data_IF_260658140705
#
_entry.id   IF_260658140705
#
_cell.length_a   1.000
_cell.length_b   1.000
_cell.length_c   1.000
_cell.angle_alpha   90.00
_cell.angle_beta   90.00
_cell.angle_gamma   90.00
#
_symmetry.space_group_name_H-M   'P 1'
#
loop_
_entity.id
_entity.type
_entity.pdbx_description
1 polymer ?
#
# COMPACT_ATOMS: atom_id res chain seq x y z
N UNK A 1 6.93 9.34 -12.28
CA UNK A 1 7.24 7.34 -12.80
C UNK A 1 6.39 6.80 -12.84
N UNK A 2 5.63 6.34 -14.16
CA UNK A 2 4.76 5.23 -13.89
C UNK A 2 5.23 3.90 -13.54
N UNK A 3 4.98 2.97 -13.01
CA UNK A 3 5.36 1.75 -12.60
C UNK A 3 6.79 1.06 -12.27
N UNK A 4 7.43 2.13 -11.86
CA UNK A 4 8.73 1.45 -11.09
C UNK A 4 8.73 2.14 -9.45
N UNK A 5 8.83 0.81 -8.53
CA UNK A 5 9.20 0.37 -7.84
C UNK A 5 10.43 1.47 -7.14
N UNK A 6 10.42 1.68 -5.41
CA UNK A 6 11.62 2.67 -5.41
C UNK A 6 12.32 1.91 -4.46
N UNK A 7 13.59 2.19 -4.40
CA UNK A 7 14.41 0.83 -3.65
C UNK A 7 14.31 0.93 -2.47
N UNK A 8 15.31 0.18 -1.73
CA UNK A 8 14.26 0.00 -0.38
C UNK A 8 15.48 0.98 0.03
N UNK A 9 16.52 1.73 -0.21
CA UNK A 9 17.31 3.05 0.24
C UNK A 9 16.41 3.90 0.03
N UNK A 10 15.78 4.40 -1.28
CA UNK A 10 15.05 5.81 -1.58
C UNK A 10 13.71 5.69 -0.48
N UNK A 11 13.34 4.53 -0.23
CA UNK A 11 12.28 4.23 0.87
C UNK A 11 12.36 4.95 1.87
N UNK A 12 13.87 4.55 2.54
CA UNK A 12 14.36 4.58 4.02
C UNK A 12 14.16 6.16 4.06
N UNK A 13 15.17 6.83 3.06
CA UNK A 13 15.35 8.36 2.69
C UNK A 13 14.36 9.08 2.89
N UNK A 14 13.15 9.02 2.48
CA UNK A 14 11.73 9.21 2.41
C UNK A 14 11.43 9.36 3.72
N UNK A 15 11.68 8.62 4.86
CA UNK A 15 11.13 8.22 6.08
C UNK A 15 11.49 8.84 7.02
N UNK A 16 13.32 8.89 6.88
CA UNK A 16 13.98 9.95 7.36
C UNK A 16 13.71 11.23 7.42
N UNK A 17 13.49 11.76 5.99
CA UNK A 17 12.67 13.00 6.03
C UNK A 17 11.03 13.53 6.21
N UNK A 18 10.57 12.30 6.37
CA UNK A 18 9.43 12.65 7.16
C UNK A 18 9.72 12.64 9.00
N UNK A 19 10.35 11.93 9.37
CA UNK A 19 10.33 12.50 10.96
C UNK A 19 11.94 13.54 11.21
N UNK A 20 12.60 13.73 10.52
CA UNK A 20 13.06 14.88 10.26
C UNK A 20 12.16 16.00 10.23
N UNK A 21 11.02 16.42 9.57
CA UNK A 21 9.94 17.33 9.69
C UNK A 21 9.23 17.59 10.39
N UNK A 22 9.14 16.23 11.50
CA UNK A 22 7.96 15.92 12.72
C UNK A 22 8.56 15.81 13.92
N UNK A 23 9.74 15.81 13.79
CA UNK A 23 10.43 15.90 14.85
C UNK A 23 10.41 17.36 15.54
N UNK A 24 9.93 17.54 16.72
CA UNK A 24 9.57 18.66 17.57
C UNK A 24 10.93 19.84 17.51
N UNK A 25 11.99 19.03 17.68
CA UNK A 25 13.37 19.86 18.35
C UNK A 25 13.69 21.12 17.36
N UNK A 26 13.16 21.05 16.21
CA UNK A 26 13.42 22.98 15.60
C UNK A 26 12.82 23.38 15.95
N UNK A 27 12.13 23.98 17.18
CA UNK A 27 11.07 24.81 17.80
C UNK A 27 10.50 25.66 16.16
N UNK A 28 9.95 25.22 16.08
CA UNK A 28 9.01 25.40 14.49
C UNK A 28 7.29 25.41 14.85
N UNK A 29 6.48 25.79 14.35
CA UNK A 29 5.06 25.48 14.74
C UNK A 29 5.07 23.91 14.06
N UNK A 30 4.14 23.25 14.69
CA UNK A 30 3.71 22.02 14.43
C UNK A 30 3.01 22.32 13.43
N UNK A 31 3.91 21.73 11.91
CA UNK A 31 3.26 21.24 10.96
C UNK A 31 2.53 20.01 10.73
N UNK A 32 1.00 20.45 10.61
CA UNK A 32 -0.32 19.31 10.58
C UNK A 32 0.56 18.16 9.22
N UNK A 33 0.68 17.04 9.49
CA UNK A 33 0.94 15.68 9.02
C UNK A 33 1.10 16.22 7.63
N UNK A 34 0.08 15.77 7.02
CA UNK A 34 -0.81 16.04 5.68
C UNK A 34 0.37 16.80 4.92
N UNK A 35 0.73 18.41 5.53
CA UNK A 35 1.86 19.53 4.83
C UNK A 35 3.00 19.56 4.71
N UNK A 36 3.29 17.92 5.65
CA UNK A 36 4.80 17.46 5.50
C UNK A 36 4.94 16.43 4.29
N UNK A 37 3.66 15.58 4.78
CA UNK A 37 3.86 14.88 3.51
C UNK A 37 3.06 15.13 2.01
N UNK A 38 2.85 16.28 1.92
CA UNK A 38 2.84 16.85 0.65
C UNK A 38 3.99 17.46 0.02
N UNK A 39 4.44 18.45 1.08
CA UNK A 39 5.93 18.69 0.76
C UNK A 39 6.95 17.62 0.12
N UNK A 40 7.09 16.55 1.10
CA UNK A 40 7.79 15.20 0.54
C UNK A 40 7.71 14.88 -0.69
N UNK A 41 6.32 14.71 -0.98
CA UNK A 41 5.71 14.29 -2.01
C UNK A 41 6.00 15.13 -3.52
N UNK A 42 5.69 16.43 -3.38
CA UNK A 42 6.25 17.89 -4.55
C UNK A 42 7.39 17.38 -4.32
N UNK A 43 8.35 17.59 -3.42
CA UNK A 43 9.73 17.93 -3.62
C UNK A 43 10.29 16.80 -4.26
N UNK A 44 10.29 15.16 -3.66
CA UNK A 44 10.25 14.02 -4.70
C UNK A 44 9.74 13.77 -5.73
N UNK A 45 8.91 14.67 -6.17
CA UNK A 45 8.01 13.79 -7.60
C UNK A 45 7.19 12.57 -7.55
N UNK A 46 7.15 12.10 -6.28
CA UNK A 46 6.47 11.05 -5.70
C UNK A 46 4.56 11.35 -5.36
N UNK A 47 3.90 10.28 -5.24
CA UNK A 47 2.43 10.50 -4.91
C UNK A 47 2.60 10.27 -3.65
N UNK A 48 1.28 10.87 -3.07
CA UNK A 48 0.92 10.79 -1.31
C UNK A 48 0.71 9.41 -1.23
N UNK A 49 -0.04 8.75 -2.33
CA UNK A 49 -0.59 7.18 -2.26
C UNK A 49 0.85 6.30 -2.10
N UNK A 50 1.78 6.79 -2.53
CA UNK A 50 3.68 5.94 -2.26
C UNK A 50 3.94 6.42 -0.64
N UNK A 51 3.99 7.38 -0.28
CA UNK A 51 4.29 7.96 0.86
C UNK A 51 3.47 7.35 1.92
N UNK A 52 1.92 7.26 2.19
CA UNK A 52 1.39 6.89 2.97
C UNK A 52 1.40 5.15 2.82
N UNK A 53 1.97 4.69 1.70
CA UNK A 53 2.25 2.87 1.58
C UNK A 53 3.52 3.01 2.23
N UNK A 54 4.46 3.81 2.37
CA UNK A 54 5.87 3.59 2.82
C UNK A 54 6.00 3.50 4.13
N UNK A 55 5.19 4.49 4.82
CA UNK A 55 4.65 4.57 6.47
C UNK A 55 4.45 3.64 6.99
N UNK A 56 2.92 3.15 6.29
CA UNK A 56 2.38 1.64 7.13
C UNK A 56 2.76 0.84 6.81
N UNK A 57 4.00 0.32 5.74
CA UNK A 57 4.43 -0.78 5.83
C UNK A 57 5.61 -0.80 6.94
N UNK A 58 6.30 0.65 7.32
CA UNK A 58 7.05 0.23 8.25
C UNK A 58 6.63 0.44 9.71
N UNK A 59 5.75 1.00 10.09
CA UNK A 59 4.84 0.91 11.26
C UNK A 59 4.23 -0.74 11.87
N UNK A 60 4.67 -1.41 11.19
CA UNK A 60 4.40 -2.58 10.62
C UNK A 60 5.42 -3.84 11.23
N UNK A 61 6.70 -3.44 11.38
CA UNK A 61 7.64 -3.91 13.06
C UNK A 61 8.68 -4.60 11.48
N UNK A 62 7.92 -4.87 10.49
CA UNK A 62 9.09 -5.43 9.36
C UNK A 62 9.79 -4.60 8.75
N UNK A 63 10.62 -4.10 8.87
CA UNK A 63 11.47 -3.01 8.37
C UNK A 63 12.48 -3.39 7.09
N UNK A 64 11.59 -4.44 6.54
CA UNK A 64 12.03 -4.85 5.08
C UNK A 64 10.83 -4.87 4.31
N UNK A 65 11.14 -4.29 3.64
CA UNK A 65 9.96 -3.54 2.46
C UNK A 65 9.75 -4.90 1.25
N UNK A 66 9.23 -5.94 1.47
CA UNK A 66 8.24 -6.96 1.20
C UNK A 66 7.92 -6.49 -0.12
N UNK A 67 8.56 -6.86 -1.25
CA UNK A 67 7.56 -7.08 -2.48
C UNK A 67 6.70 -8.40 -2.36
N UNK A 68 5.44 -8.08 -3.06
CA UNK A 68 4.42 -9.09 -2.89
C UNK A 68 5.45 -10.32 -3.49
N UNK A 69 5.49 -11.35 -2.79
CA UNK A 69 6.22 -12.60 -3.86
C UNK A 69 5.50 -13.04 -4.97
N UNK A 70 6.69 -13.49 -6.04
CA UNK A 70 5.96 -13.77 -7.26
C UNK A 70 4.78 -15.06 -6.74
N UNK A 71 5.71 -15.62 -5.85
CA UNK A 71 4.76 -17.28 -5.52
C UNK A 71 3.72 -16.75 -4.18
N UNK A 72 2.65 -16.24 -4.57
CA UNK A 72 1.80 -16.19 -3.43
C UNK A 72 0.92 -17.38 -3.50
N UNK A 73 0.01 -17.86 -2.42
CA UNK A 73 -1.14 -18.73 -2.42
C UNK A 73 -2.15 -17.29 -3.14
N UNK A 74 -3.05 -18.23 -4.04
CA UNK A 74 -4.34 -17.07 -4.38
C UNK A 74 -5.60 -17.52 -3.03
N UNK A 75 -5.87 -16.50 -2.70
CA UNK A 75 -6.93 -16.25 -1.60
C UNK A 75 -8.32 -16.69 -2.38
N UNK A 76 -8.31 -17.04 -3.73
CA UNK A 76 -9.65 -17.51 -3.65
C UNK A 76 -8.96 -19.06 -5.02
N UNK A 77 -10.06 -20.38 -4.67
CA UNK A 77 -9.66 -21.33 -5.64
C UNK A 77 -9.86 -20.47 -7.00
N UNK A 78 -8.83 -21.31 -8.19
CA UNK A 78 -9.35 -21.22 -9.47
C UNK A 78 -10.65 -21.77 -9.76
N UNK A 79 -11.21 -20.55 -10.57
CA UNK A 79 -12.77 -21.29 -11.28
C UNK A 79 -11.99 -22.13 -12.38
N UNK A 80 -12.30 -23.07 -11.91
CA UNK A 80 -12.72 -24.31 -12.93
C UNK A 80 -13.78 -24.16 -14.21
N UNK A 81 -14.38 -23.76 -14.88
CA UNK A 81 -15.44 -23.48 -15.75
C UNK A 81 -16.56 -24.48 -16.10
N UNK A 82 -16.57 -25.61 -14.85
CA UNK A 82 -17.56 -26.40 -14.73
C UNK A 82 -18.50 -26.12 -13.63
N UNK A 83 -18.66 -24.91 -12.88
CA UNK A 83 -19.67 -24.54 -12.06
C UNK A 83 -21.25 -23.72 -12.21
N UNK A 84 -21.43 -23.92 -13.90
CA UNK A 84 -22.40 -23.13 -14.20
C UNK A 84 -23.94 -24.18 -13.83
N UNK A 85 -23.63 -25.05 -13.81
CA UNK A 85 -24.77 -26.20 -13.58
C UNK A 85 -25.10 -26.25 -12.12
N UNK A 86 -24.77 -26.07 -10.98
CA UNK A 86 -25.18 -26.31 -9.48
C UNK A 86 -26.00 -24.97 -9.04
N UNK A 87 -26.08 -23.97 -9.41
CA UNK A 87 -27.04 -22.83 -9.64
C UNK A 87 -27.94 -23.05 -10.39
N UNK A 88 -28.42 -23.70 -11.27
CA UNK A 88 -29.51 -23.60 -11.96
C UNK A 88 -30.55 -24.64 -11.39
N UNK A 89 -30.12 -26.13 -11.39
CA UNK A 89 -30.95 -26.63 -10.69
C UNK A 89 -31.91 -26.56 -9.32
N UNK A 90 -31.29 -25.46 -8.31
CA UNK A 90 -31.80 -24.77 -7.44
C UNK A 90 -33.00 -23.80 -8.05
N UNK A 91 -33.29 -23.63 -9.06
CA UNK A 91 -34.41 -22.68 -9.35
C UNK A 91 -35.24 -23.55 -10.34
N UNK A 92 -35.02 -24.74 -10.66
CA UNK A 92 -36.23 -25.35 -11.04
C UNK A 92 -36.58 -25.94 -10.19
N UNK A 93 -36.34 -26.38 -8.68
CA UNK A 93 -37.25 -27.13 -8.10
C UNK A 93 -37.82 -26.62 -7.04
N UNK A 94 -38.19 -24.90 -7.21
CA UNK A 94 -38.79 -24.06 -6.62
C UNK A 94 -40.45 -23.13 -7.25
N UNK A 95 -40.36 -24.06 -8.19
CA UNK A 95 -41.74 -23.81 -9.18
C UNK A 95 -42.38 -25.07 -9.18
N UNK A 96 -43.22 -25.27 -8.19
CA UNK A 96 -44.47 -26.31 -8.51
C UNK A 96 -45.02 -26.51 -9.73
#
# INVERSE_FOLDING_TARGET
>A
MKGKTLSSQSQGLVLSLLNYFQDKDNGGPLLLLLAVQERVAQALSISLSTITRIQRRLSSNDNVLRSPGKKRPRKKSKTTGTNYTRGLEKMCEAYP
#
